data_IF_731234600444
#
_entry.id   IF_731234600444
#
_cell.length_a   1.000
_cell.length_b   1.000
_cell.length_c   1.000
_cell.angle_alpha   90.00
_cell.angle_beta   90.00
_cell.angle_gamma   90.00
#
_symmetry.space_group_name_H-M   'P 1'
#
loop_
_entity.id
_entity.type
_entity.pdbx_description
1 polymer ?
#
# COMPACT_ATOMS: atom_id res chain seq x y z
N UNK A 1 -4.71 -5.09 -8.71
CA UNK A 1 -3.46 -6.33 -7.79
C UNK A 1 -4.02 -6.02 -6.46
N UNK A 2 -3.88 -7.31 -6.17
CA UNK A 2 -4.00 -8.06 -4.79
C UNK A 2 -4.57 -9.44 -4.69
N UNK A 3 -4.56 -9.91 -2.90
CA UNK A 3 -5.00 -11.33 -3.22
C UNK A 3 -6.29 -11.52 -3.63
N UNK A 4 -6.33 -12.96 -4.17
CA UNK A 4 -7.79 -13.45 -4.03
C UNK A 4 -8.64 -13.72 -2.37
N UNK A 5 -8.00 -13.54 -2.05
CA UNK A 5 -8.92 -13.46 -0.58
C UNK A 5 -9.20 -12.53 0.04
N UNK A 6 -8.51 -11.09 -0.47
CA UNK A 6 -9.75 -9.70 -0.93
C UNK A 6 -10.99 -9.07 -0.83
N UNK A 7 -11.78 -9.11 -0.31
CA UNK A 7 -13.15 -8.94 -1.02
C UNK A 7 -13.05 -7.64 -1.41
N UNK A 8 -12.49 -6.92 -1.46
CA UNK A 8 -12.45 -5.58 -1.91
C UNK A 8 -11.77 -5.55 -3.33
N UNK A 9 -10.83 -6.11 -3.24
CA UNK A 9 -9.65 -6.15 -4.72
C UNK A 9 -10.58 -7.35 -5.36
N UNK A 10 -11.64 -8.18 -5.04
CA UNK A 10 -12.50 -9.19 -5.95
C UNK A 10 -13.89 -8.19 -6.13
N UNK A 11 -14.23 -6.96 -5.43
CA UNK A 11 -15.22 -5.95 -5.94
C UNK A 11 -14.29 -5.35 -6.76
N UNK A 12 -13.23 -4.29 -6.88
CA UNK A 12 -13.01 -3.63 -7.67
C UNK A 12 -12.98 -4.65 -9.22
N UNK A 13 -12.35 -5.90 -9.18
CA UNK A 13 -11.97 -6.80 -10.52
C UNK A 13 -13.91 -7.15 -10.95
N UNK A 14 -14.53 -7.27 -9.89
CA UNK A 14 -15.85 -7.77 -10.60
C UNK A 14 -17.01 -6.23 -11.40
N UNK A 15 -16.62 -4.75 -10.81
CA UNK A 15 -16.53 -3.73 -11.12
C UNK A 15 -16.61 -3.82 -12.68
N UNK A 16 -15.05 -3.88 -12.99
CA UNK A 16 -14.31 -3.41 -14.06
C UNK A 16 -15.05 -4.13 -15.44
N UNK A 17 -15.22 -5.73 -14.68
CA UNK A 17 -16.06 -6.67 -15.67
C UNK A 17 -17.44 -5.99 -16.03
N UNK A 18 -18.51 -6.19 -15.22
CA UNK A 18 -19.46 -5.08 -15.30
C UNK A 18 -19.60 -3.77 -16.26
N UNK A 19 -18.81 -3.16 -15.96
CA UNK A 19 -18.16 -1.49 -16.81
C UNK A 19 -18.03 -2.02 -18.43
N UNK A 20 -17.92 -3.50 -18.72
CA UNK A 20 -17.57 -3.86 -20.38
C UNK A 20 -16.04 -4.05 -20.45
N UNK A 21 -15.21 -3.75 -19.24
CA UNK A 21 -13.55 -4.31 -20.26
C UNK A 21 -13.83 -5.71 -20.10
N UNK A 22 -12.93 -5.77 -21.22
CA UNK A 22 -12.75 -7.01 -22.40
C UNK A 22 -12.46 -7.86 -22.07
N UNK A 23 -10.92 -7.55 -21.16
CA UNK A 23 -10.26 -8.01 -20.08
C UNK A 23 -9.49 -7.54 -19.04
N UNK A 24 -9.68 -8.40 -18.12
CA UNK A 24 -9.44 -7.98 -16.10
C UNK A 24 -8.87 -9.13 -15.59
N UNK A 25 -7.83 -8.95 -15.37
CA UNK A 25 -6.50 -9.64 -14.67
C UNK A 25 -6.68 -9.20 -13.44
N UNK A 26 -7.11 -9.80 -12.21
CA UNK A 26 -6.36 -9.93 -11.07
C UNK A 26 -5.09 -10.67 -10.42
N UNK A 27 -3.73 -9.88 -10.38
CA UNK A 27 -2.69 -10.64 -9.80
C UNK A 27 -2.19 -10.12 -8.75
N UNK A 28 -1.08 -10.75 -8.28
CA UNK A 28 -0.66 -11.07 -6.24
C UNK A 28 0.27 -10.33 -6.69
N UNK A 29 1.03 -10.19 -8.01
CA UNK A 29 2.58 -9.52 -8.67
C UNK A 29 2.73 -9.84 -9.86
N UNK A 30 3.50 -8.50 -10.30
CA UNK A 30 3.91 -7.82 -11.77
C UNK A 30 4.00 -9.81 -12.96
N UNK A 31 4.47 -10.61 -12.23
CA UNK A 31 4.93 -11.26 -12.68
C UNK A 31 3.70 -12.42 -13.24
N UNK A 32 2.24 -11.84 -12.37
CA UNK A 32 1.07 -12.79 -13.27
C UNK A 32 0.93 -12.04 -14.44
N UNK A 33 1.11 -10.79 -14.79
CA UNK A 33 0.83 -10.06 -15.98
C UNK A 33 0.51 -10.95 -17.14
N UNK A 34 -0.04 -10.78 -17.92
CA UNK A 34 -0.16 -11.60 -19.62
C UNK A 34 1.36 -10.92 -20.00
N UNK A 35 1.41 -11.46 -21.11
CA UNK A 35 2.72 -10.83 -22.51
C UNK A 35 2.29 -10.03 -23.43
N UNK A 36 1.24 -10.47 -23.64
CA UNK A 36 0.19 -10.08 -24.81
C UNK A 36 -0.39 -8.91 -24.52
N UNK A 37 -0.72 -8.28 -23.36
CA UNK A 37 -1.08 -6.45 -22.74
C UNK A 37 -0.63 -5.79 -24.28
N UNK A 38 -1.78 -4.95 -24.87
CA UNK A 38 -1.19 -3.97 -25.38
C UNK A 38 -2.66 -2.62 -25.62
N UNK A 39 -2.07 -1.41 -25.99
CA UNK A 39 -2.92 -0.40 -26.15
C UNK A 39 -2.95 0.13 -24.66
N UNK A 40 -3.91 0.69 -23.85
CA UNK A 40 -4.33 1.56 -23.00
C UNK A 40 -4.51 0.46 -21.57
N UNK A 41 -4.01 0.68 -20.72
CA UNK A 41 -4.11 -0.54 -19.41
C UNK A 41 -4.47 0.43 -18.37
N UNK A 42 -5.41 -0.03 -17.94
CA UNK A 42 -5.61 0.62 -16.68
C UNK A 42 -5.62 -0.10 -15.42
N UNK A 43 -4.73 0.35 -14.87
CA UNK A 43 -4.18 -0.60 -13.26
C UNK A 43 -4.96 0.14 -12.08
N UNK A 44 -4.90 -0.49 -11.33
CA UNK A 44 -5.90 -0.40 -9.86
C UNK A 44 -5.47 -1.37 -9.01
N UNK A 45 -5.12 -0.71 -7.42
CA UNK A 45 -4.69 -2.06 -6.31
C UNK A 45 -5.77 -1.74 -5.30
N UNK A 46 -6.44 -2.83 -4.59
CA UNK A 46 -6.84 -3.03 -3.29
C UNK A 46 -6.21 -2.07 -2.35
N UNK A 47 -7.25 -1.64 -1.43
CA UNK A 47 -6.60 -1.00 -0.20
C UNK A 47 -5.93 -1.52 0.33
N UNK A 48 -5.61 -2.79 0.40
CA UNK A 48 -4.18 -3.78 1.20
C UNK A 48 -3.06 -4.41 0.39
N UNK A 49 -3.03 -3.89 -0.63
CA UNK A 49 -1.62 -3.75 -1.96
C UNK A 49 -1.08 -2.41 -1.59
N UNK A 50 0.30 -3.10 -1.04
CA UNK A 50 1.53 -2.29 -1.28
C UNK A 50 1.94 -1.37 -2.37
N UNK A 51 2.00 -0.10 -2.35
CA UNK A 51 2.25 1.16 -3.36
C UNK A 51 3.43 0.07 -4.18
N UNK A 52 4.43 -0.37 -3.28
CA UNK A 52 5.84 -1.19 -4.64
C UNK A 52 5.53 -2.03 -5.39
N UNK A 53 4.16 -2.96 -4.75
CA UNK A 53 3.64 -3.59 -6.01
C UNK A 53 3.32 -2.96 -7.38
N UNK A 54 1.86 -1.52 -6.97
CA UNK A 54 1.85 -1.18 -8.02
C UNK A 54 3.02 -0.86 -9.01
N UNK A 55 3.89 -0.39 -8.35
CA UNK A 55 5.09 0.42 -8.56
C UNK A 55 5.57 -0.51 -10.07
N UNK A 56 6.11 -2.10 -9.65
CA UNK A 56 6.48 -3.38 -9.84
C UNK A 56 5.41 -3.46 -11.03
N UNK A 57 4.03 -3.04 -10.82
CA UNK A 57 3.17 -3.55 -12.18
C UNK A 57 3.35 -2.21 -13.58
N UNK A 58 3.75 -1.55 -12.91
CA UNK A 58 4.11 -0.40 -13.89
C UNK A 58 5.13 -0.61 -14.60
N UNK A 59 6.31 -0.77 -14.08
CA UNK A 59 7.75 -1.39 -14.45
C UNK A 59 7.78 -1.86 -15.16
N UNK A 60 6.88 -3.64 -14.85
CA UNK A 60 6.79 -4.14 -15.90
C UNK A 60 6.18 -4.13 -17.32
N UNK A 61 4.93 -3.43 -17.43
CA UNK A 61 3.95 -3.34 -18.45
C UNK A 61 4.51 -2.10 -19.18
N UNK A 62 6.10 -1.19 -18.76
CA UNK A 62 7.16 -0.26 -19.18
C UNK A 62 6.06 0.51 -20.33
N UNK A 63 5.33 1.62 -20.25
CA UNK A 63 4.09 1.94 -21.03
C UNK A 63 4.98 2.68 -21.75
N UNK A 64 5.04 3.43 -23.09
CA UNK A 64 5.42 3.75 -24.09
C UNK A 64 5.43 5.60 -23.91
N UNK A 65 4.04 5.46 -24.07
CA UNK A 65 3.59 7.17 -23.63
C UNK A 65 3.49 7.57 -22.15
N UNK A 66 4.25 7.17 -20.63
CA UNK A 66 4.31 7.20 -20.21
C UNK A 66 2.79 6.39 -19.30
N UNK A 67 2.56 7.28 -17.66
CA UNK A 67 1.16 6.61 -16.78
C UNK A 67 0.67 7.92 -17.05
N UNK A 68 -0.33 8.02 -16.22
CA UNK A 68 -1.86 9.11 -16.32
C UNK A 68 -2.31 8.37 -15.00
N UNK A 69 -2.07 9.41 -14.05
CA UNK A 69 -3.30 9.23 -12.63
C UNK A 69 -4.05 9.25 -12.68
N UNK A 70 -5.33 9.20 -12.52
CA UNK A 70 -6.27 9.48 -12.25
C UNK A 70 -6.53 9.79 -10.88
N UNK A 71 -7.34 10.54 -10.75
CA UNK A 71 -7.66 10.95 -8.82
C UNK A 71 -9.02 11.82 -8.76
N UNK A 72 -10.02 10.99 -8.16
CA UNK A 72 -11.38 10.99 -8.06
C UNK A 72 -11.36 11.84 -7.06
N UNK A 73 -11.39 11.67 -5.83
CA UNK A 73 -11.46 11.89 -4.99
C UNK A 73 -9.94 11.79 -3.90
N UNK A 74 -9.96 13.65 -2.90
CA UNK A 74 -9.01 13.12 -2.17
C UNK A 74 -8.85 12.64 -0.79
N UNK A 75 -8.21 11.59 -0.43
CA UNK A 75 -8.77 10.73 1.03
C UNK A 75 -7.70 11.47 1.80
N UNK A 76 -7.98 11.75 3.65
CA UNK A 76 -7.37 11.93 3.94
C UNK A 76 -7.41 11.88 5.60
N UNK A 77 -8.30 10.65 5.57
CA UNK A 77 -8.72 10.19 6.92
C UNK A 77 -7.78 9.07 7.77
N UNK A 78 -7.30 9.46 8.99
CA UNK A 78 -6.53 8.39 9.49
C UNK A 78 -7.58 8.13 10.85
N UNK A 79 -6.79 6.58 10.83
CA UNK A 79 -7.44 6.08 12.46
C UNK A 79 -6.31 5.48 13.25
N UNK A 80 -5.75 6.54 13.91
CA UNK A 80 -4.88 6.82 15.11
C UNK A 80 -4.95 4.98 15.47
N UNK A 81 -3.88 4.23 16.19
CA UNK A 81 -3.91 2.87 16.71
C UNK A 81 -4.71 3.45 18.35
N UNK A 82 -5.19 2.54 18.83
CA UNK A 82 -5.54 2.16 20.07
C UNK A 82 -4.87 2.80 21.00
N UNK A 83 -5.42 3.61 22.18
CA UNK A 83 -4.52 4.52 23.14
C UNK A 83 -3.77 3.23 23.94
N UNK A 84 -3.86 1.98 24.27
CA UNK A 84 -3.25 1.15 25.19
C UNK A 84 -2.16 0.60 24.35
N UNK A 85 -1.91 0.50 22.87
CA UNK A 85 -1.08 0.17 21.99
C UNK A 85 0.05 1.49 21.92
N UNK A 86 -0.62 2.82 21.96
CA UNK A 86 0.35 3.90 21.85
C UNK A 86 0.83 3.81 23.41
N UNK A 87 0.20 3.71 24.32
CA UNK A 87 0.99 3.38 25.62
C UNK A 87 2.37 2.57 25.94
N UNK A 88 2.15 1.09 25.27
CA UNK A 88 2.71 0.05 25.17
C UNK A 88 3.67 0.70 24.47
N UNK A 89 3.97 1.37 23.22
CA UNK A 89 4.79 1.76 22.39
C UNK A 89 5.67 2.72 23.83
N UNK A 90 5.19 3.64 23.69
CA UNK A 90 5.96 5.06 25.00
C UNK A 90 6.57 3.92 25.78
N UNK A 91 6.48 3.47 26.39
CA UNK A 91 6.90 2.39 27.72
C UNK A 91 7.80 1.51 27.07
N UNK A 92 7.84 0.66 25.60
CA UNK A 92 9.21 -0.18 25.35
C UNK A 92 9.89 1.12 25.00
N UNK A 93 9.96 2.16 24.35
CA UNK A 93 10.74 3.03 23.85
C UNK A 93 11.56 3.66 25.02
N UNK A 94 11.12 3.95 26.40
CA UNK A 94 11.29 4.68 27.44
C UNK A 94 12.38 3.63 27.86
N UNK A 95 11.83 2.37 28.11
CA UNK A 95 12.69 1.17 28.44
C UNK A 95 14.26 0.90 27.92
N UNK A 96 13.88 0.76 26.43
CA UNK A 96 15.19 1.05 25.58
C UNK A 96 15.61 2.27 25.78
N UNK A 97 15.47 3.25 25.38
CA UNK A 97 16.05 4.54 25.67
C UNK A 97 16.99 4.44 27.08
N UNK A 98 16.47 4.48 28.32
CA UNK A 98 17.12 4.27 29.39
C UNK A 98 17.82 3.26 29.66
N UNK A 99 18.06 1.92 29.29
CA UNK A 99 18.53 0.68 28.94
C UNK A 99 19.73 1.07 28.33
N UNK A 100 19.65 1.51 27.15
CA UNK A 100 20.80 2.31 26.14
C UNK A 100 21.70 3.21 26.53
N UNK A 101 21.26 4.56 27.54
CA UNK A 101 22.02 5.01 28.53
C UNK A 101 21.67 6.71 27.52
N UNK A 102 20.55 6.43 26.85
CA UNK A 102 20.05 7.26 25.89
C UNK A 102 19.24 8.46 26.93
N UNK A 103 18.55 9.69 25.88
CA UNK A 103 18.41 11.29 27.04
C UNK A 103 16.85 10.82 26.49
N UNK A 104 16.05 10.81 27.87
CA UNK A 104 14.21 11.19 27.19
C UNK A 104 13.81 12.44 26.53
N UNK A 105 14.62 13.40 27.22
CA UNK A 105 14.45 14.56 26.16
C UNK A 105 14.91 14.95 24.85
N UNK A 106 15.50 14.07 24.65
CA UNK A 106 15.88 14.16 22.96
C UNK A 106 15.61 13.01 21.93
N UNK A 107 14.49 11.84 22.62
CA UNK A 107 14.00 10.85 22.00
C UNK A 107 12.74 11.59 20.77
N UNK A 108 13.45 10.60 19.22
CA UNK A 108 12.69 11.12 18.38
C UNK A 108 11.23 10.97 18.63
N UNK A 109 10.26 11.69 18.21
CA UNK A 109 8.80 11.77 17.87
C UNK A 109 8.49 10.36 16.63
N UNK A 110 8.20 9.53 16.72
CA UNK A 110 7.49 8.50 16.02
C UNK A 110 6.22 9.25 15.78
N UNK A 111 6.03 9.85 14.60
CA UNK A 111 4.83 10.22 13.90
C UNK A 111 4.49 8.98 13.20
N UNK A 112 3.20 8.31 13.77
CA UNK A 112 2.71 6.90 13.40
C UNK A 112 1.78 7.48 12.14
N UNK A 113 1.80 9.06 11.58
CA UNK A 113 0.68 9.84 10.41
C UNK A 113 1.60 9.22 9.25
N UNK A 114 2.98 9.73 9.23
CA UNK A 114 3.93 9.65 8.45
C UNK A 114 4.35 8.70 7.57
N UNK A 115 4.26 7.35 8.74
CA UNK A 115 5.10 6.07 8.37
C UNK A 115 3.86 4.87 7.57
N UNK A 116 3.61 4.98 6.60
CA UNK A 116 3.13 3.52 5.57
C UNK A 116 3.41 2.34 6.50
N UNK A 117 2.15 1.57 6.75
CA UNK A 117 2.74 0.00 7.30
C UNK A 117 3.06 -0.68 6.14
N UNK A 118 2.87 -0.88 5.11
CA UNK A 118 3.76 -1.19 4.17
C UNK A 118 5.28 -0.94 3.85
N UNK A 119 5.72 0.46 4.32
CA UNK A 119 7.15 0.89 4.56
C UNK A 119 7.77 -0.11 5.51
N UNK A 120 7.03 0.02 6.88
CA UNK A 120 7.58 -0.71 8.01
C UNK A 120 7.76 -1.98 7.77
N UNK A 121 6.94 -2.32 7.31
CA UNK A 121 6.80 -4.33 6.47
C UNK A 121 8.01 -4.65 6.02
N UNK A 122 8.10 -3.55 4.85
CA UNK A 122 9.30 -4.03 3.68
C UNK A 122 10.55 -3.86 4.99
N UNK A 123 10.75 -3.09 5.66
CA UNK A 123 12.34 -3.03 6.56
C UNK A 123 12.55 -3.93 7.38
N UNK A 124 11.37 -5.16 7.57
CA UNK A 124 11.65 -5.86 8.90
C UNK A 124 11.88 -7.29 8.27
#
# INVERSE_FOLDING_TARGET
IGSANSSNTRALERLAREAGCARVFRVNSAHELPSDLSGTVGVTAGASAPEELVDAVIARLAPLYGVEEVRITDEDEYFPPPRNLRDLQIAIETAITTMCGGSLTSRPSVDDRSLGASYVLASL
#
